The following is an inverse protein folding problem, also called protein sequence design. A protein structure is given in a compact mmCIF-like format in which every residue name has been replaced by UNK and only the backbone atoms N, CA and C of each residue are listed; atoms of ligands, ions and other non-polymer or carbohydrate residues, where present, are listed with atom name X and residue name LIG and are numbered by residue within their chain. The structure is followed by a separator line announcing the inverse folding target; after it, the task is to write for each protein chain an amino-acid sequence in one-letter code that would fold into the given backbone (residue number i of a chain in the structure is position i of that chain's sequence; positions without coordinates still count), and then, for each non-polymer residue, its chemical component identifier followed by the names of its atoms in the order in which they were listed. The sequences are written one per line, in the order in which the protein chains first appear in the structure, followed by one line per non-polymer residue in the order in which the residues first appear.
data_IF_524408960924
#
_entry.id   IF_524408960924
#
_cell.length_a   1.000
_cell.length_b   1.000
_cell.length_c   1.000
_cell.angle_alpha   90.00
_cell.angle_beta   90.00
_cell.angle_gamma   90.00
#
_symmetry.space_group_name_H-M   'P 1'
#
loop_
_entity.id
_entity.type
_entity.pdbx_description
1 polymer ?
#
# COMPACT_ATOMS: atom_id res chain seq x y z
N UNK A 1 -1.03 -34.02 1.16
CA UNK A 1 -2.50 -34.02 0.79
C UNK A 1 -3.28 -33.54 1.83
N UNK A 2 -3.36 -31.80 1.85
CA UNK A 2 -4.31 -31.22 2.69
C UNK A 2 -5.59 -31.98 2.89
N UNK A 3 -5.94 -31.76 4.44
CA UNK A 3 -7.25 -32.12 4.66
C UNK A 3 -8.02 -31.46 4.49
N UNK A 4 -8.85 -31.37 3.56
CA UNK A 4 -10.27 -30.41 3.09
C UNK A 4 -10.61 -29.85 3.95
N UNK A 5 -10.66 -31.38 5.03
CA UNK A 5 -12.20 -30.95 6.19
C UNK A 5 -11.59 -29.65 6.88
N UNK A 6 -10.65 -28.95 7.35
CA UNK A 6 -10.24 -27.73 7.51
C UNK A 6 -10.31 -26.62 6.83
N UNK A 7 -10.92 -26.71 5.74
CA UNK A 7 -10.59 -25.87 4.47
C UNK A 7 -12.71 -25.55 4.37
N UNK A 8 -13.78 -26.62 4.18
CA UNK A 8 -14.65 -26.80 4.74
C UNK A 8 -15.58 -26.71 5.93
N UNK A 9 -15.12 -26.64 6.74
CA UNK A 9 -15.72 -26.73 8.40
C UNK A 9 -16.35 -25.04 8.70
N UNK A 10 -16.18 -24.47 7.80
CA UNK A 10 -16.72 -22.85 7.47
C UNK A 10 -17.74 -22.84 7.01
N UNK A 11 -18.44 -23.98 6.68
CA UNK A 11 -19.80 -23.68 5.46
C UNK A 11 -21.18 -23.20 5.98
N UNK A 12 -21.04 -22.11 6.98
CA UNK A 12 -22.31 -21.46 7.46
C UNK A 12 -22.03 -20.03 7.64
N UNK A 13 -21.98 -18.56 7.21
CA UNK A 13 -22.37 -17.72 7.32
C UNK A 13 -22.19 -16.98 6.03
N UNK A 14 -24.15 -16.62 6.24
CA UNK A 14 -24.08 -15.69 5.08
C UNK A 14 -23.89 -15.59 3.81
N UNK A 15 -24.52 -15.34 2.71
CA UNK A 15 -24.57 -15.11 1.38
C UNK A 15 -24.20 -13.52 0.86
N UNK A 16 -24.58 -12.66 1.65
CA UNK A 16 -24.95 -11.25 1.46
C UNK A 16 -24.26 -10.09 2.09
N UNK A 17 -23.22 -10.47 1.62
CA UNK A 17 -21.88 -9.25 1.19
C UNK A 17 -21.12 -9.08 -0.45
N UNK A 18 -21.97 -8.82 -1.07
CA UNK A 18 -20.83 -8.68 -2.31
C UNK A 18 -20.64 -7.23 -2.73
N UNK A 19 -19.22 -6.30 -2.27
CA UNK A 19 -18.77 -5.44 -2.77
C UNK A 19 -17.67 -5.60 -2.52
N UNK A 20 -16.34 -5.81 -3.68
CA UNK A 20 -14.62 -4.55 -3.17
C UNK A 20 -14.00 -5.59 -2.10
N UNK A 21 -13.93 -6.99 -2.72
CA UNK A 21 -12.39 -7.62 -3.01
C UNK A 21 -11.62 -7.55 -3.95
N UNK A 22 -11.90 -6.08 -4.78
CA UNK A 22 -11.17 -5.59 -6.11
C UNK A 22 -9.63 -5.26 -6.04
N UNK A 23 -9.68 -4.68 -4.41
CA UNK A 23 -7.99 -4.25 -4.23
C UNK A 23 -7.14 -5.03 -3.35
N UNK A 24 -7.60 -6.47 -2.48
CA UNK A 24 -6.53 -7.24 -2.42
C UNK A 24 -6.12 -8.07 -3.43
N UNK A 25 -5.64 -7.85 -4.98
CA UNK A 25 -5.22 -8.62 -5.71
C UNK A 25 -4.51 -7.88 -7.10
N UNK A 26 -5.04 -6.46 -7.06
CA UNK A 26 -4.96 -5.63 -8.63
C UNK A 26 -4.15 -4.55 -8.55
N UNK A 27 -2.63 -4.98 -7.81
CA UNK A 27 -1.99 -3.54 -8.50
C UNK A 27 -1.43 -4.21 -10.09
N UNK A 28 -2.06 -5.09 -10.80
CA UNK A 28 -1.46 -5.19 -11.83
C UNK A 28 -2.55 -4.75 -12.92
N UNK A 29 -3.73 -3.97 -13.08
CA UNK A 29 -3.70 -3.20 -13.71
C UNK A 29 -4.01 -1.91 -13.82
N UNK A 30 -2.85 -1.00 -13.85
CA UNK A 30 -2.54 0.41 -13.87
C UNK A 30 -1.82 0.46 -15.15
N UNK A 31 -1.50 -0.31 -15.94
CA UNK A 31 -0.57 0.24 -17.26
C UNK A 31 -1.63 1.03 -18.11
N UNK A 32 -3.34 0.83 -18.56
CA UNK A 32 -3.73 1.43 -20.04
C UNK A 32 -4.83 2.24 -19.50
N UNK A 33 -5.12 2.91 -18.31
CA UNK A 33 -6.06 3.90 -18.05
C UNK A 33 -5.54 5.66 -18.29
N UNK A 34 -6.49 6.46 -19.62
CA UNK A 34 -6.03 7.58 -20.08
C UNK A 34 -6.47 8.34 -18.55
N UNK A 35 -5.37 9.28 -18.11
CA UNK A 35 -5.51 10.49 -17.41
C UNK A 35 -6.69 11.38 -16.92
N UNK A 36 -6.78 10.71 -15.40
CA UNK A 36 -6.97 11.47 -14.54
C UNK A 36 -7.51 10.44 -13.14
N UNK A 37 -6.58 10.06 -12.75
CA UNK A 37 -6.89 10.13 -10.91
C UNK A 37 -5.20 9.20 -10.68
N UNK A 38 -4.35 9.70 -10.77
CA UNK A 38 -3.17 9.62 -10.36
C UNK A 38 -2.71 9.98 -9.10
N UNK A 39 -3.48 8.97 -7.84
CA UNK A 39 -3.06 9.43 -6.86
C UNK A 39 -2.85 7.93 -5.57
N UNK A 40 -1.41 7.84 -5.37
CA UNK A 40 -0.47 7.20 -4.59
C UNK A 40 -1.26 5.75 -4.78
N UNK A 41 -0.29 4.67 -5.22
CA UNK A 41 -0.11 3.56 -4.82
C UNK A 41 1.00 2.78 -5.72
N UNK A 42 1.89 2.75 -5.55
CA UNK A 42 3.26 1.80 -6.02
C UNK A 42 3.42 0.67 -5.38
N UNK A 43 2.82 -0.04 -5.66
CA UNK A 43 3.16 -1.83 -5.51
C UNK A 43 3.94 -2.36 -6.89
N UNK A 44 5.03 -2.15 -6.62
CA UNK A 44 5.89 -3.47 -7.41
C UNK A 44 5.60 -4.74 -6.90
N UNK A 45 4.65 -5.14 -7.26
CA UNK A 45 4.49 -6.98 -7.48
C UNK A 45 5.77 -7.44 -8.99
N UNK A 46 6.93 -8.11 -8.00
CA UNK A 46 7.82 -8.67 -8.93
C UNK A 46 7.24 -10.12 -8.55
N UNK A 47 5.85 -10.29 -8.66
CA UNK A 47 5.76 -12.05 -9.08
C UNK A 47 4.24 -11.56 -10.20
N UNK A 48 4.83 -11.04 -11.39
CA UNK A 48 3.98 -11.61 -12.15
C UNK A 48 3.58 -12.92 -12.57
N UNK A 49 2.92 -13.40 -11.85
CA UNK A 49 2.68 -14.99 -11.79
C UNK A 49 1.64 -14.97 -13.04
N UNK A 50 1.85 -15.08 -14.14
CA UNK A 50 1.44 -15.28 -14.97
C UNK A 50 0.34 -16.19 -14.91
N UNK A 51 0.59 -17.15 -13.73
CA UNK A 51 -0.62 -18.24 -13.02
C UNK A 51 -1.79 -17.36 -12.32
N UNK A 52 -1.60 -16.59 -12.08
CA UNK A 52 -2.62 -15.50 -11.41
C UNK A 52 -3.47 -14.67 -12.12
N UNK A 53 -2.65 -13.84 -13.65
CA UNK A 53 -3.35 -13.39 -14.63
C UNK A 53 -4.33 -14.62 -15.26
N UNK A 54 -3.57 -15.65 -15.43
CA UNK A 54 -4.17 -16.64 -16.52
C UNK A 54 -5.64 -17.16 -15.43
N UNK A 55 -5.71 -17.12 -14.39
CA UNK A 55 -7.05 -17.99 -13.34
C UNK A 55 -7.95 -16.46 -12.85
N UNK A 56 -7.42 -15.55 -13.47
CA UNK A 56 -8.12 -14.60 -13.73
C UNK A 56 -9.14 -14.62 -14.90
N UNK A 57 -8.09 -14.15 -16.38
CA UNK A 57 -8.66 -14.05 -17.44
C UNK A 57 -10.00 -15.44 -17.71
N UNK A 58 -9.29 -16.81 -17.73
CA UNK A 58 -10.23 -17.75 -17.21
C UNK A 58 -11.38 -17.66 -16.86
N UNK A 59 -11.46 -16.86 -15.33
CA UNK A 59 -13.05 -16.89 -14.77
C UNK A 59 -12.89 -15.18 -14.19
N UNK A 60 -13.08 -14.32 -15.19
CA UNK A 60 -13.34 -12.91 -14.88
C UNK A 60 -14.75 -12.46 -13.60
N UNK A 61 -15.57 -13.29 -13.27
CA UNK A 61 -16.16 -13.41 -12.91
C UNK A 61 -15.75 -13.94 -11.05
N UNK A 62 -15.06 -14.35 -11.02
CA UNK A 62 -14.54 -14.95 -9.33
C UNK A 62 -14.23 -13.28 -8.98
N UNK A 63 -14.10 -12.08 -9.41
CA UNK A 63 -14.22 -10.87 -8.28
C UNK A 63 -15.56 -10.63 -7.44
N UNK A 64 -16.54 -11.44 -8.00
CA UNK A 64 -17.80 -11.39 -7.25
C UNK A 64 -18.34 -12.14 -6.38
N UNK A 65 -17.32 -13.11 -6.23
CA UNK A 65 -17.19 -14.23 -5.69
C UNK A 65 -17.19 -14.30 -3.99
N UNK A 66 -17.33 -14.61 -3.16
CA UNK A 66 -17.14 -14.92 -1.62
C UNK A 66 -15.70 -14.91 -1.99
N UNK A 67 -15.10 -14.27 -0.58
CA UNK A 67 -13.73 -13.75 -0.08
C UNK A 67 -12.88 -15.68 -0.63
N UNK A 68 -13.72 -16.59 0.44
CA UNK A 68 -12.91 -17.60 0.30
C UNK A 68 -12.69 -18.22 -0.97
N UNK A 69 -13.48 -18.37 -1.80
CA UNK A 69 -13.42 -18.60 -3.34
C UNK A 69 -12.29 -17.87 -3.86
N UNK A 70 -12.66 -16.35 -4.30
CA UNK A 70 -11.25 -15.87 -4.50
C UNK A 70 -10.22 -15.92 -3.76
N UNK A 71 -9.70 -16.12 -2.74
CA UNK A 71 -8.46 -16.54 -1.92
C UNK A 71 -7.81 -18.53 -2.73
N UNK A 72 -9.40 -19.23 -2.57
CA UNK A 72 -9.02 -20.68 -3.25
C UNK A 72 -7.94 -20.13 -4.55
N UNK A 73 -8.94 -19.95 -5.38
CA UNK A 73 -8.52 -19.69 -7.30
C UNK A 73 -7.73 -18.76 -7.43
N UNK A 74 -7.52 -17.72 -7.12
CA UNK A 74 -6.32 -16.55 -7.28
C UNK A 74 -4.95 -17.10 -6.37
N UNK A 75 -5.34 -17.42 -4.92
CA UNK A 75 -4.04 -17.33 -4.43
C UNK A 75 -3.60 -19.23 -4.39
N UNK A 76 -4.44 -19.79 -4.22
CA UNK A 76 -3.81 -20.89 -3.30
C UNK A 76 -3.42 -21.80 -4.29
N UNK A 77 -4.55 -22.33 -5.33
CA UNK A 77 -4.49 -23.02 -6.47
C UNK A 77 -3.53 -22.55 -7.32
N UNK A 78 -3.06 -21.59 -7.75
CA UNK A 78 -2.14 -20.67 -8.54
C UNK A 78 -0.92 -21.21 -8.03
N UNK A 79 -0.17 -21.12 -6.82
CA UNK A 79 0.62 -21.34 -5.90
C UNK A 79 0.82 -22.73 -5.65
N UNK A 80 -0.04 -23.33 -6.00
CA UNK A 80 0.23 -25.05 -5.37
C UNK A 80 0.34 -25.45 -7.32
N UNK A 81 0.18 -24.81 -8.36
CA UNK A 81 -0.14 -24.92 -9.57
C UNK A 81 1.43 -24.45 -10.40
N UNK A 82 2.24 -24.14 -9.57
CA UNK A 82 3.64 -23.53 -9.70
C UNK A 82 4.17 -24.89 -9.67
N UNK A 83 4.70 -25.69 -10.84
CA UNK A 83 5.39 -26.83 -10.62
C UNK A 83 7.16 -26.53 -10.61
N UNK A 84 7.76 -26.86 -9.88
CA UNK A 84 8.72 -26.87 -9.60
C UNK A 84 9.92 -28.05 -9.99
N UNK A 85 9.63 -28.45 -11.15
CA UNK A 85 10.42 -29.65 -11.84
C UNK A 85 11.79 -30.03 -11.59
N UNK A 86 12.27 -28.46 -12.09
CA UNK A 86 13.56 -28.15 -12.62
C UNK A 86 14.65 -27.27 -11.65
N UNK A 87 14.10 -26.82 -9.96
CA UNK A 87 14.86 -25.87 -9.01
C UNK A 87 15.32 -27.36 -8.17
N UNK A 88 16.47 -26.97 -7.77
CA UNK A 88 17.47 -27.18 -6.70
C UNK A 88 17.18 -26.88 -5.35
N UNK A 89 16.32 -25.56 -5.06
CA UNK A 89 15.97 -25.12 -3.82
C UNK A 89 14.24 -24.84 -4.08
N UNK A 90 13.80 -24.92 -2.90
CA UNK A 90 12.51 -24.84 -2.69
C UNK A 90 12.55 -22.76 -3.02
N UNK A 91 11.31 -22.45 -3.65
CA UNK A 91 11.50 -20.58 -3.97
C UNK A 91 10.38 -20.09 -3.07
N UNK A 92 10.84 -18.98 -2.45
CA UNK A 92 10.53 -17.98 -1.28
C UNK A 92 9.24 -17.46 -2.49
N UNK A 93 8.09 -17.00 -1.96
CA UNK A 93 7.09 -15.99 -2.46
C UNK A 93 6.96 -15.18 -1.59
N UNK A 94 6.62 -14.00 -1.74
CA UNK A 94 6.74 -12.85 -1.41
C UNK A 94 5.45 -12.29 -1.26
N UNK A 95 4.18 -12.50 -0.33
CA UNK A 95 2.50 -11.68 -0.98
C UNK A 95 2.79 -10.63 0.12
N UNK A 96 2.11 -9.67 -0.27
CA UNK A 96 2.00 -7.98 0.09
C UNK A 96 0.38 -7.48 -0.15
N UNK A 97 -0.11 -7.53 1.14
CA UNK A 97 -1.24 -7.38 0.92
C UNK A 97 -1.17 -5.41 1.79
N UNK A 98 -1.78 -5.43 0.78
CA UNK A 98 -1.59 -2.98 0.87
C UNK A 98 -3.49 -2.86 1.63
N UNK A 99 -3.15 -2.12 2.68
CA UNK A 99 -3.97 -1.34 2.80
C UNK A 99 -5.38 -2.49 3.53
N UNK A 100 -5.24 -3.38 4.64
CA UNK A 100 -6.25 -4.28 4.66
C UNK A 100 -7.30 -3.67 5.28
N UNK A 101 -6.99 -2.59 5.90
CA UNK A 101 -8.68 -1.70 7.08
C UNK A 101 -9.36 -0.95 5.56
N UNK A 102 -8.96 -0.82 4.65
CA UNK A 102 -9.70 -0.06 3.27
C UNK A 102 -10.82 -1.01 2.62
N UNK A 103 -10.52 -2.33 3.72
CA UNK A 103 -11.62 -3.74 3.27
C UNK A 103 -13.48 -3.37 3.66
N UNK A 104 -14.06 -3.74 3.11
CA UNK A 104 -15.59 -3.44 2.83
C UNK A 104 -16.15 -3.88 4.35
N UNK A 105 -15.68 -3.79 5.45
CA UNK A 105 -16.92 -4.44 6.61
C UNK A 105 -15.65 -5.38 7.34
N UNK A 106 -16.08 -5.40 8.71
CA UNK A 106 -15.05 -6.09 9.96
C UNK A 106 -15.16 -8.17 9.30
N UNK A 107 -15.99 -8.66 9.16
CA UNK A 107 -16.48 -9.72 8.55
C UNK A 107 -15.16 -10.32 7.76
N UNK A 108 -15.42 -9.32 6.45
CA UNK A 108 -14.42 -9.74 5.66
C UNK A 108 -12.88 -10.19 5.91
N UNK A 109 -12.20 -8.80 6.80
CA UNK A 109 -11.36 -8.68 7.54
C UNK A 109 -11.13 -10.01 8.11
N UNK A 110 -11.60 -10.46 8.80
CA UNK A 110 -11.82 -11.22 10.10
C UNK A 110 -11.49 -12.42 9.17
N UNK A 111 -12.17 -12.73 7.72
CA UNK A 111 -11.98 -14.13 7.04
C UNK A 111 -10.72 -13.87 5.95
N UNK A 112 -10.38 -12.53 6.08
CA UNK A 112 -8.70 -12.53 5.12
C UNK A 112 -7.59 -12.96 6.23
N UNK A 113 -7.77 -12.62 7.47
CA UNK A 113 -6.52 -12.77 8.64
C UNK A 113 -7.01 -14.19 8.96
N UNK A 114 -8.08 -15.01 9.07
CA UNK A 114 -8.16 -16.60 9.01
C UNK A 114 -7.74 -17.30 8.11
N UNK A 115 -7.78 -16.41 6.72
CA UNK A 115 -7.20 -17.54 4.73
C UNK A 115 -5.48 -17.24 4.95
N UNK A 116 -4.84 -16.01 5.88
CA UNK A 116 -3.37 -16.05 5.69
C UNK A 116 -2.59 -17.03 6.29
N UNK A 117 -2.91 -18.14 7.12
CA UNK A 117 -2.04 -19.23 7.68
C UNK A 117 -1.91 -20.18 6.54
N UNK A 118 -3.21 -20.23 5.74
CA UNK A 118 -3.23 -21.92 5.01
C UNK A 118 -2.63 -21.78 3.76
N UNK A 119 -1.52 -20.88 2.97
CA UNK A 119 -0.62 -21.12 2.37
C UNK A 119 1.23 -21.05 2.53
N UNK A 120 1.07 -21.04 3.83
CA UNK A 120 2.39 -21.71 4.87
C UNK A 120 2.35 -23.13 4.71
N UNK A 121 1.32 -24.09 4.61
CA UNK A 121 1.17 -25.41 4.21
C UNK A 121 1.42 -25.81 3.19
N UNK A 122 1.71 -25.10 2.62
CA UNK A 122 2.44 -25.64 1.24
C UNK A 122 4.23 -25.67 1.05
N UNK A 123 4.19 -27.44 0.96
CA UNK A 123 5.43 -27.93 0.88
C UNK A 123 6.37 -27.44 -0.27
N UNK A 124 5.77 -27.47 -0.99
CA UNK A 124 6.54 -26.94 -2.19
C UNK A 124 7.02 -25.30 -2.57
N UNK A 125 6.92 -24.52 -1.68
CA UNK A 125 7.20 -22.74 -1.67
C UNK A 125 7.00 -22.21 -0.10
N UNK A 126 8.31 -21.76 -0.29
CA UNK A 126 8.09 -20.64 0.76
C UNK A 126 7.64 -19.70 1.38
N UNK A 127 6.51 -19.47 2.04
CA UNK A 127 5.66 -18.05 1.61
C UNK A 127 5.89 -17.31 2.81
N UNK A 128 5.82 -15.57 2.38
CA UNK A 128 6.17 -14.85 3.15
C UNK A 128 5.03 -13.78 3.22
N UNK A 129 4.17 -13.63 4.08
CA UNK A 129 3.37 -12.33 3.80
C UNK A 129 3.87 -11.42 4.61
N UNK A 130 3.55 -9.87 4.31
CA UNK A 130 3.78 -8.82 4.51
C UNK A 130 2.54 -7.96 4.06
N UNK A 131 1.79 -7.47 5.35
CA UNK A 131 0.38 -6.46 5.58
C UNK A 131 0.81 -5.23 5.79
N UNK A 132 0.12 -4.44 5.59
CA UNK A 132 0.20 -2.84 6.14
C UNK A 132 -1.45 -2.94 6.30
N UNK A 133 -1.63 -2.32 7.56
CA UNK A 133 -2.99 -1.61 7.91
C UNK A 133 -2.92 -0.66 8.92
N UNK A 134 -3.63 0.30 8.54
CA UNK A 134 -4.18 1.12 9.94
C UNK A 134 -4.62 0.08 11.34
N UNK A 135 -4.09 0.15 12.89
CA UNK A 135 -4.44 -0.42 13.53
C UNK A 135 -5.88 -0.55 14.32
N UNK A 136 -6.82 -0.79 13.61
CA UNK A 136 -7.95 -0.98 13.50
C UNK A 136 -8.54 -1.71 14.59
N UNK A 137 -9.61 -2.05 15.28
CA UNK A 137 -9.84 -2.88 16.53
C UNK A 137 -9.88 -4.72 15.55
N UNK A 138 -10.69 -4.52 14.57
CA UNK A 138 -11.15 -6.09 14.02
C UNK A 138 -9.77 -6.29 13.41
N UNK A 139 -8.34 -5.66 13.07
CA UNK A 139 -6.88 -5.98 12.47
C UNK A 139 -6.53 -6.53 13.73
N UNK A 140 -6.44 -5.60 15.13
CA UNK A 140 -5.84 -6.28 16.51
C UNK A 140 -6.51 -7.25 17.20
N UNK A 141 -7.55 -7.67 17.04
CA UNK A 141 -8.57 -9.02 17.36
C UNK A 141 -7.85 -9.63 16.82
N UNK A 142 -7.90 -9.77 15.28
CA UNK A 142 -7.92 -11.06 14.39
C UNK A 142 -6.01 -11.36 14.67
N UNK A 143 -5.02 -10.84 14.71
CA UNK A 143 -3.94 -10.63 14.82
C UNK A 143 -3.30 -11.48 16.52
N UNK A 144 -4.05 -10.66 17.38
CA UNK A 144 -3.93 -11.38 19.02
C UNK A 144 -4.95 -13.13 19.01
N UNK A 145 -5.46 -14.03 17.88
CA UNK A 145 -5.61 -14.72 17.32
C UNK A 145 -4.58 -15.64 16.97
N UNK A 146 -3.54 -14.80 16.67
CA UNK A 146 -2.34 -15.85 15.84
C UNK A 146 -1.18 -15.78 16.48
N UNK A 147 -0.65 -16.74 16.38
CA UNK A 147 0.83 -17.12 17.42
C UNK A 147 1.70 -15.82 16.68
N UNK A 148 2.14 -15.79 17.98
CA UNK A 148 3.07 -14.00 18.15
C UNK A 148 4.57 -14.89 17.85
N UNK A 149 4.86 -15.96 17.67
CA UNK A 149 5.50 -16.48 16.77
C UNK A 149 5.58 -16.39 14.96
N UNK A 150 4.61 -16.45 14.69
CA UNK A 150 4.23 -16.55 13.38
C UNK A 150 3.80 -15.40 12.64
N UNK A 151 3.86 -14.16 13.48
CA UNK A 151 4.15 -12.82 12.68
C UNK A 151 4.74 -12.01 13.42
N UNK A 152 5.16 -11.03 12.84
CA UNK A 152 6.22 -9.50 13.42
C UNK A 152 5.48 -8.19 13.17
N UNK A 153 5.00 -7.63 14.04
CA UNK A 153 4.86 -6.18 14.28
C UNK A 153 5.84 -5.13 13.75
N UNK A 154 5.72 -4.21 12.85
CA UNK A 154 5.59 -3.07 12.92
C UNK A 154 5.15 -1.57 12.91
N UNK A 155 5.16 -1.49 14.28
CA UNK A 155 4.57 0.15 14.08
C UNK A 155 4.86 0.99 13.70
N UNK A 156 4.53 1.55 12.54
CA UNK A 156 4.64 2.95 11.93
C UNK A 156 4.89 4.51 12.70
N UNK A 157 3.85 4.58 13.43
CA UNK A 157 3.91 6.09 14.29
C UNK A 157 4.58 6.03 15.26
N UNK A 158 6.12 4.97 15.62
CA UNK A 158 6.38 4.78 16.89
C UNK A 158 7.82 5.38 16.47
N UNK A 159 7.70 6.85 15.14
CA UNK A 159 9.77 6.79 14.88
C UNK A 159 9.69 8.52 15.35
N UNK A 160 10.26 8.13 16.26
CA UNK A 160 11.26 9.50 17.09
C UNK A 160 10.58 10.88 15.75
N UNK A 161 9.83 11.79 16.34
CA UNK A 161 9.65 13.44 15.70
C UNK A 161 10.49 13.92 14.83
N UNK A 162 11.88 13.96 16.22
CA UNK A 162 12.83 14.46 15.94
C UNK A 162 13.82 13.49 14.23
N UNK A 163 13.37 12.51 14.41
CA UNK A 163 13.95 11.51 13.33
C UNK A 163 13.05 12.36 12.10
N UNK A 164 11.64 12.06 11.88
CA UNK A 164 10.59 12.66 11.27
C UNK A 164 11.20 13.76 10.88
N UNK A 165 11.58 15.07 11.73
CA UNK A 165 11.76 16.08 11.09
C UNK A 165 13.08 16.03 10.03
N UNK A 166 13.77 15.58 10.29
CA UNK A 166 15.51 15.28 10.02
C UNK A 166 15.23 14.97 8.72
N UNK A 167 14.83 14.02 8.70
CA UNK A 167 14.36 13.35 7.21
C UNK A 167 13.27 13.74 6.46
N UNK A 168 12.40 14.72 6.54
CA UNK A 168 11.48 15.39 6.06
C UNK A 168 12.31 16.92 5.81
N UNK A 169 13.07 17.77 6.59
CA UNK A 169 14.19 18.43 6.31
C UNK A 169 15.21 18.35 5.06
N UNK A 170 15.71 17.11 5.06
CA UNK A 170 16.32 16.34 4.01
C UNK A 170 15.60 15.85 3.17
N UNK A 171 14.57 15.91 2.66
CA UNK A 171 13.74 15.40 1.45
C UNK A 171 13.60 16.96 1.18
N UNK A 172 12.80 17.94 1.60
CA UNK A 172 12.39 18.77 1.03
C UNK A 172 13.69 19.96 0.73
N UNK A 173 14.68 19.76 1.44
CA UNK A 173 16.03 20.12 0.34
C UNK A 173 16.37 20.40 -0.22
N UNK A 174 16.22 18.45 -0.84
CA UNK A 174 17.25 17.93 -1.94
C UNK A 174 15.83 18.33 -2.95
N UNK A 175 14.86 18.02 -2.59
CA UNK A 175 13.39 18.42 -3.48
C UNK A 175 13.46 19.60 -3.77
N UNK A 176 13.72 20.52 -3.34
CA UNK A 176 13.90 22.30 -3.44
C UNK A 176 14.73 22.29 -4.83
N UNK A 177 16.44 21.71 -4.23
CA UNK A 177 17.05 22.04 -5.36
C UNK A 177 16.92 21.58 -6.76
N UNK A 178 16.15 20.32 -7.16
CA UNK A 178 15.91 19.53 -8.14
C UNK A 178 14.32 20.66 -8.56
N UNK A 179 13.62 20.91 -7.86
CA UNK A 179 12.42 21.64 -8.24
C UNK A 179 12.86 23.25 -9.06
N UNK A 180 14.26 23.89 -8.52
CA UNK A 180 14.27 25.03 -8.51
C UNK A 180 14.98 24.56 -10.37
N UNK A 181 16.09 23.60 -10.49
CA UNK A 181 16.26 23.64 -11.68
C UNK A 181 15.36 22.92 -12.79
N UNK A 182 14.25 22.05 -12.54
CA UNK A 182 13.17 21.72 -13.16
C UNK A 182 12.57 23.05 -13.91
N UNK A 183 12.26 24.32 -13.09
CA UNK A 183 11.79 25.41 -13.37
C UNK A 183 12.26 26.66 -13.78
N UNK A 184 13.73 26.47 -13.76
CA UNK A 184 14.70 27.47 -13.97
C UNK A 184 14.70 27.82 -15.89
N UNK A 185 14.13 26.55 -16.47
CA UNK A 185 14.12 27.02 -17.88
C UNK A 185 12.90 27.45 -18.16
N UNK A 186 12.01 27.21 -18.00
CA UNK A 186 10.60 27.52 -18.07
C UNK A 186 10.25 28.93 -17.47
N UNK A 187 10.89 29.13 -16.62
CA UNK A 187 9.97 29.98 -15.54
C UNK A 187 11.22 31.10 -14.93
N UNK A 188 11.91 31.94 -14.57
CA UNK A 188 13.13 32.81 -13.65
C UNK A 188 12.17 33.06 -12.40
N UNK A 189 12.95 32.03 -11.73
CA UNK A 189 12.73 32.32 -9.70
C UNK A 189 14.08 32.91 -9.23
N UNK A 190 13.15 33.46 -8.08
CA UNK A 190 14.47 34.40 -7.28
C UNK A 190 15.35 33.20 -6.48
N UNK A 191 16.71 33.35 -6.06
CA UNK A 191 17.89 32.93 -6.18
C UNK A 191 17.38 32.30 -4.73
N UNK A 192 16.90 32.69 -3.81
CA UNK A 192 16.13 32.26 -2.70
C UNK A 192 14.83 31.65 -2.22
N UNK A 193 14.17 31.29 -3.90
CA UNK A 193 12.89 30.65 -3.94
C UNK A 193 13.20 29.23 -3.20
N UNK A 194 12.56 29.21 -2.53
CA UNK A 194 12.64 27.73 -1.08
C UNK A 194 14.13 28.19 -0.29
N UNK A 195 13.91 29.21 0.09
CA UNK A 195 15.10 28.79 1.06
C UNK A 195 15.05 28.20 2.67
N UNK A 196 16.24 28.86 3.11
CA UNK A 196 15.90 27.86 4.44
C UNK A 196 14.99 28.05 5.64
N UNK A 197 14.56 29.24 5.32
CA UNK A 197 13.55 30.06 6.51
C UNK A 197 11.71 29.15 5.66
N UNK A 198 11.61 29.42 4.82
CA UNK A 198 10.43 28.73 4.06
C UNK A 198 10.41 27.15 4.09
N UNK A 199 11.81 26.26 4.05
CA UNK A 199 11.91 25.00 4.43
C UNK A 199 11.82 24.75 5.84
N UNK A 200 12.24 25.92 6.92
CA UNK A 200 12.10 24.98 8.35
C UNK A 200 10.33 25.58 8.83
N UNK A 201 9.49 26.24 7.67
CA UNK A 201 8.40 26.34 7.90
C UNK A 201 7.71 25.47 7.69
N UNK A 202 7.88 24.66 6.66
CA UNK A 202 7.66 23.56 5.91
C UNK A 202 7.48 22.83 7.08
N UNK A 203 8.53 22.41 7.35
CA UNK A 203 9.43 21.35 8.15
C UNK A 203 8.18 21.56 9.63
N UNK A 204 7.75 22.52 10.15
CA UNK A 204 7.70 22.91 11.82
C UNK A 204 5.62 22.48 10.80
N UNK A 205 5.55 22.48 9.97
CA UNK A 205 3.46 22.05 10.00
C UNK A 205 2.95 21.10 11.06
N UNK A 206 2.51 21.21 11.56
CA UNK A 206 1.69 20.19 12.24
C UNK A 206 1.59 18.64 12.17
N UNK A 207 0.87 18.50 10.97
CA UNK A 207 0.70 18.03 10.05
C UNK A 207 1.64 16.57 9.37
N UNK A 208 2.95 17.21 9.51
CA UNK A 208 3.86 16.63 9.17
C UNK A 208 4.78 15.14 10.03
N UNK A 209 4.21 14.67 10.59
CA UNK A 209 4.49 13.19 10.34
C UNK A 209 3.60 12.30 9.19
N UNK A 210 3.28 13.40 8.28
CA UNK A 210 2.68 12.34 7.22
C UNK A 210 3.77 12.92 6.17
N UNK A 211 4.89 11.76 5.76
CA UNK A 211 5.79 12.41 4.65
C UNK A 211 4.95 12.78 3.03
N UNK A 212 3.39 12.04 3.35
CA UNK A 212 2.87 12.36 1.86
C UNK A 212 2.57 13.65 1.82
N UNK A 213 2.73 14.92 2.91
CA UNK A 213 2.55 16.05 2.66
C UNK A 213 3.31 16.25 2.24
N UNK A 214 4.69 16.45 2.64
CA UNK A 214 5.77 16.55 1.72
C UNK A 214 6.04 16.59 0.25
N UNK A 215 5.66 15.76 -0.15
CA UNK A 215 5.77 15.15 -1.27
C UNK A 215 5.11 15.92 -2.03
N UNK A 216 3.56 15.99 -1.08
CA UNK A 216 2.11 16.79 -2.20
C UNK A 216 2.91 18.74 -2.32
N UNK A 217 3.37 19.05 -1.78
CA UNK A 217 3.96 20.07 -1.89
C UNK A 217 4.76 20.36 -2.73
N UNK A 218 5.91 19.17 -2.40
CA UNK A 218 6.23 20.03 -3.67
C UNK A 218 5.98 19.47 -5.30
N UNK A 219 4.94 18.42 -5.66
CA UNK A 219 3.73 18.18 -6.94
C UNK A 219 3.54 19.19 -6.84
N UNK A 220 2.68 19.77 -6.33
CA UNK A 220 1.63 21.44 -6.53
C UNK A 220 2.77 22.34 -6.58
N UNK A 221 3.95 22.70 -6.33
CA UNK A 221 4.90 23.62 -6.82
C UNK A 221 5.14 23.26 -7.82
N UNK A 222 5.65 22.29 -8.77
CA UNK A 222 5.80 21.60 -9.92
C UNK A 222 5.12 22.16 -10.68
N UNK A 223 3.56 21.63 -10.59
CA UNK A 223 2.65 21.72 -11.51
C UNK A 223 2.76 23.26 -12.05
N UNK A 224 2.86 22.92 -14.07
CA UNK A 224 2.54 24.38 -14.35
C UNK A 224 1.94 25.15 -14.85
N UNK A 225 0.08 24.54 -14.37
CA UNK A 225 -1.45 24.93 -13.97
C UNK A 225 -0.95 26.21 -13.18
N UNK A 226 0.06 26.23 -12.07
CA UNK A 226 -0.17 26.83 -10.83
C UNK A 226 1.37 27.99 -11.21
N UNK A 227 1.33 28.91 -10.34
CA UNK A 227 2.59 29.94 -10.31
C UNK A 227 2.87 29.28 -8.70
N UNK A 228 4.49 29.25 -8.71
CA UNK A 228 4.97 28.23 -7.93
C UNK A 228 5.44 29.33 -7.05
N UNK A 229 5.36 30.38 -6.96
CA UNK A 229 5.66 31.56 -5.78
C UNK A 229 4.35 31.79 -5.01
N UNK A 230 3.12 32.01 -5.90
CA UNK A 230 2.00 32.12 -5.41
C UNK A 230 1.56 30.90 -4.55
N UNK A 231 1.64 30.00 -4.93
CA UNK A 231 1.90 28.56 -4.51
C UNK A 231 2.15 28.36 -2.99
N UNK A 232 3.66 28.82 -2.96
CA UNK A 232 3.93 28.15 -2.43
C UNK A 232 3.70 29.81 -0.37
N UNK A 233 3.68 30.62 -1.44
CA UNK A 233 2.96 31.69 -0.17
C UNK A 233 1.51 31.57 0.32
N UNK A 234 0.58 31.11 -0.49
CA UNK A 234 -0.50 30.47 0.11
C UNK A 234 -0.28 29.06 1.07
N UNK A 235 0.61 27.68 0.48
CA UNK A 235 0.85 26.82 1.47
C UNK A 235 1.86 27.37 2.83
N UNK A 236 2.07 28.34 2.90
CA UNK A 236 3.28 28.87 3.98
C UNK A 236 1.94 29.78 4.86
N UNK A 237 0.90 30.58 3.96
CA UNK A 237 -0.19 31.10 5.07
C UNK A 237 -0.96 30.20 5.54
N UNK A 238 -1.33 29.39 4.66
CA UNK A 238 -2.54 28.15 5.69
C UNK A 238 -1.64 27.41 6.92
N UNK A 239 -0.37 26.91 6.57
CA UNK A 239 0.36 26.78 7.86
C UNK A 239 0.32 27.47 9.14
N UNK A 240 0.40 28.97 8.87
CA UNK A 240 0.60 29.24 9.86
C UNK A 240 -0.71 29.58 11.18
N UNK A 241 -1.92 29.63 10.40
CA UNK A 241 -3.61 29.50 10.86
C UNK A 241 -3.60 28.47 11.71
N UNK A 242 -2.69 27.08 11.66
CA UNK A 242 -3.51 25.84 12.24
C UNK A 242 -2.57 25.94 13.92
N UNK A 243 -1.89 26.99 14.25
CA UNK A 243 -1.60 27.43 15.34
C UNK A 243 -2.64 28.10 16.59
N UNK A 244 -4.25 27.74 15.90
CA UNK A 244 -5.35 28.11 17.05
C UNK A 244 -6.15 26.90 17.51
#
# INVERSE_FOLDING_TARGET
MVDGAAFDSFENQDEDHVSQVHELIFSAELKNRPSRQRENAYFATTLKCSCIEQAFQNNPAIAIKAIKNQFDKLLLQPLIAVNLADSSSIPTVVIVIDALDECDGDNDIQLILQLLPYPRVLSSIHIRLFLTSRPELVIRLGFSKIPTHDHQDLILNDIPRELIKQDTSLFLTRRSTELKEELELSRPLPEDWLGETDLQRLVAIPSFPLFIIAATICRMLKDHSWDPIDSLAEILLRCNTSNI
#
